data_IF_076585875566
#
_entry.id   IF_076585875566
#
_cell.length_a   1.000
_cell.length_b   1.000
_cell.length_c   1.000
_cell.angle_alpha   90.00
_cell.angle_beta   90.00
_cell.angle_gamma   90.00
#
_symmetry.space_group_name_H-M   'P 1'
#
loop_
_entity.id
_entity.type
_entity.pdbx_description
1 polymer ?
#
# COMPACT_ATOMS: atom_id res chain seq x y z
N UNK A 1 21.84 -8.16 14.22
CA UNK A 1 20.83 -7.13 14.29
C UNK A 1 19.73 -7.66 13.12
N UNK A 2 18.97 -8.64 13.35
CA UNK A 2 18.17 -8.59 12.12
C UNK A 2 17.48 -7.36 11.71
N UNK A 3 17.11 -6.79 10.23
CA UNK A 3 16.42 -6.00 9.92
C UNK A 3 15.32 -6.48 9.91
N UNK A 4 13.81 -4.84 10.56
CA UNK A 4 12.68 -5.81 9.90
C UNK A 4 12.33 -6.76 11.47
N UNK A 5 13.26 -7.13 12.14
CA UNK A 5 12.46 -8.53 12.99
C UNK A 5 11.21 -7.80 13.82
N UNK A 6 10.75 -6.21 14.12
CA UNK A 6 9.68 -5.69 14.57
C UNK A 6 8.59 -6.19 13.85
N UNK A 7 8.95 -6.61 12.66
CA UNK A 7 7.69 -6.46 11.42
C UNK A 7 7.94 -7.98 10.34
N UNK A 8 8.03 -8.34 11.29
CA UNK A 8 8.32 -10.14 10.41
C UNK A 8 7.05 -10.48 10.10
N UNK A 9 6.31 -10.55 11.06
CA UNK A 9 4.88 -11.12 10.56
C UNK A 9 4.03 -10.40 9.87
N UNK A 10 4.67 -9.84 9.44
CA UNK A 10 4.10 -9.41 7.78
C UNK A 10 4.60 -10.32 6.74
N UNK A 11 5.65 -10.76 6.85
CA UNK A 11 6.49 -11.59 5.80
C UNK A 11 5.16 -12.64 5.38
N UNK A 12 5.28 -13.33 3.95
CA UNK A 12 4.30 -14.22 3.34
C UNK A 12 3.32 -13.72 2.75
N UNK A 13 2.46 -14.30 2.41
CA UNK A 13 1.13 -14.15 1.49
C UNK A 13 -0.23 -13.77 2.11
N UNK A 14 -0.90 -12.83 1.66
CA UNK A 14 -2.35 -12.85 2.49
C UNK A 14 -2.91 -12.32 1.53
N UNK A 15 -4.16 -13.02 2.06
CA UNK A 15 -5.87 -12.42 1.35
C UNK A 15 -6.86 -12.02 2.17
N UNK A 16 -7.68 -11.13 1.52
CA UNK A 16 -8.76 -10.68 2.48
C UNK A 16 -9.65 -9.70 1.27
N UNK A 17 -11.08 -9.80 2.21
CA UNK A 17 -11.80 -8.73 1.30
C UNK A 17 -11.97 -7.28 1.91
N UNK A 18 -12.32 -6.28 1.53
CA UNK A 18 -12.05 -4.98 2.26
C UNK A 18 -13.80 -4.39 1.67
N UNK A 19 -13.95 -3.67 2.70
CA UNK A 19 -15.80 -3.13 2.45
C UNK A 19 -15.31 -1.33 2.41
N UNK A 20 -16.04 -0.58 1.35
CA UNK A 20 -15.85 0.93 1.12
C UNK A 20 -16.67 1.48 2.25
N UNK A 21 -16.59 3.05 2.90
CA UNK A 21 -17.34 3.49 3.24
C UNK A 21 -18.90 3.82 3.04
N UNK A 22 -18.80 3.41 1.86
CA UNK A 22 -20.67 3.16 1.26
C UNK A 22 -20.78 1.91 1.27
N UNK A 23 -20.60 0.57 1.57
CA UNK A 23 -21.28 -0.16 2.00
C UNK A 23 -21.51 -1.24 0.81
N UNK A 24 -21.12 -0.64 -0.39
CA UNK A 24 -21.16 -1.16 -1.97
C UNK A 24 -20.69 -2.08 -2.44
N UNK A 25 -19.29 -1.51 -2.56
CA UNK A 25 -17.76 -1.33 -3.07
C UNK A 25 -17.31 -2.87 -2.14
N UNK A 26 -17.05 -4.58 -2.72
CA UNK A 26 -16.30 -5.46 -1.91
C UNK A 26 -14.96 -5.45 -3.03
N UNK A 27 -13.82 -5.47 -2.44
CA UNK A 27 -12.29 -5.46 -2.99
C UNK A 27 -11.71 -6.80 -2.39
N UNK A 28 -11.56 -7.33 -3.82
CA UNK A 28 -10.54 -8.45 -3.00
C UNK A 28 -9.25 -7.74 -3.40
N UNK A 29 -8.32 -8.52 -1.79
CA UNK A 29 -7.02 -7.39 -1.95
C UNK A 29 -6.35 -8.62 -1.59
N UNK A 30 -4.81 -9.14 -2.37
CA UNK A 30 -3.95 -9.99 -2.08
C UNK A 30 -2.74 -8.85 -1.86
N UNK A 31 -1.76 -9.16 -0.90
CA UNK A 31 -0.84 -8.76 -0.62
C UNK A 31 0.43 -9.67 -0.62
N UNK A 32 1.75 -9.57 -1.01
CA UNK A 32 3.38 -10.62 -0.69
C UNK A 32 4.00 -9.73 -0.52
N UNK A 33 4.52 -10.16 0.98
CA UNK A 33 5.89 -9.06 1.91
C UNK A 33 7.16 -10.01 1.82
N UNK A 34 8.33 -9.92 0.58
CA UNK A 34 9.41 -10.63 0.61
C UNK A 34 10.31 -10.05 1.49
N UNK A 35 11.65 -10.42 1.95
CA UNK A 35 12.98 -10.40 2.47
C UNK A 35 13.78 -9.91 1.32
N UNK A 36 14.41 -9.07 0.80
CA UNK A 36 15.35 -8.95 -0.63
C UNK A 36 16.25 -7.99 0.25
N UNK A 37 17.21 -8.79 0.74
CA UNK A 37 18.73 -7.96 1.41
C UNK A 37 18.47 -6.98 2.67
N UNK A 38 18.26 -5.92 2.13
CA UNK A 38 18.58 -4.94 3.21
C UNK A 38 16.54 -4.57 2.94
N UNK A 39 16.25 -4.47 1.92
CA UNK A 39 14.41 -4.11 1.82
C UNK A 39 13.22 -5.18 2.23
N UNK A 40 12.46 -4.71 2.61
CA UNK A 40 11.41 -5.61 2.68
C UNK A 40 10.13 -4.90 1.62
N UNK A 41 10.39 -5.93 0.66
CA UNK A 41 9.50 -5.74 -0.46
C UNK A 41 7.56 -6.06 -0.65
N UNK A 42 6.71 -5.62 -0.79
CA UNK A 42 5.17 -5.66 -0.57
C UNK A 42 5.07 -5.71 -2.63
N UNK A 43 4.35 -6.65 -2.47
CA UNK A 43 3.66 -6.39 -3.55
C UNK A 43 1.85 -6.56 -3.45
N UNK A 44 0.99 -5.60 -3.82
CA UNK A 44 -0.67 -5.27 -3.39
C UNK A 44 -1.40 -5.74 -5.34
N UNK A 45 -2.39 -6.07 -4.85
CA UNK A 45 -3.18 -6.37 -6.30
C UNK A 45 -4.74 -6.35 -5.47
N UNK A 46 -5.43 -4.87 -6.00
CA UNK A 46 -6.86 -4.89 -5.68
C UNK A 46 -7.40 -5.27 -6.39
N UNK A 47 -8.82 -5.85 -6.67
CA UNK A 47 -9.56 -5.69 -7.57
C UNK A 47 -10.63 -5.38 -6.96
N UNK A 48 -11.47 -4.54 -8.07
CA UNK A 48 -12.61 -3.70 -7.69
C UNK A 48 -13.49 -4.51 -8.44
N UNK A 49 -15.01 -4.65 -8.21
CA UNK A 49 -16.39 -5.41 -9.13
C UNK A 49 -16.47 -3.86 -10.11
N UNK A 50 -17.26 -5.10 -11.09
CA UNK A 50 -17.41 -3.70 -12.22
C UNK A 50 -18.43 -2.99 -11.45
N UNK A 51 -18.64 -1.23 -11.92
CA UNK A 51 -19.53 -1.18 -11.78
C UNK A 51 -20.64 -1.08 -12.24
N UNK A 52 -22.38 -0.05 -12.24
CA UNK A 52 -23.51 -0.48 -13.05
C UNK A 52 -23.46 -0.20 -14.20
N UNK A 53 -22.13 0.89 -14.54
CA UNK A 53 -21.80 1.78 -16.27
C UNK A 53 -21.17 0.33 -16.68
N UNK A 54 -19.72 -0.46 -16.33
CA UNK A 54 -18.85 -1.11 -16.87
C UNK A 54 -19.32 -2.35 -16.29
N UNK A 55 -18.81 -3.68 -17.75
CA UNK A 55 -18.65 -4.99 -17.63
C UNK A 55 -17.18 -5.74 -17.16
N UNK A 56 -16.32 -4.76 -16.57
CA UNK A 56 -14.76 -4.81 -16.64
C UNK A 56 -14.47 -4.82 -15.08
N UNK A 57 -13.63 -5.45 -14.56
CA UNK A 57 -12.80 -5.47 -12.80
C UNK A 57 -11.96 -4.07 -13.43
N UNK A 58 -12.29 -3.54 -12.43
CA UNK A 58 -10.84 -1.93 -11.97
C UNK A 58 -9.91 -2.75 -11.07
N UNK A 59 -8.99 -2.77 -11.58
CA UNK A 59 -7.72 -3.68 -11.04
C UNK A 59 -6.88 -2.37 -10.35
N UNK A 60 -6.25 -1.80 -9.57
CA UNK A 60 -5.25 -1.33 -8.46
C UNK A 60 -4.11 -1.87 -8.08
N UNK A 61 -2.61 -1.91 -8.66
CA UNK A 61 -1.65 -2.71 -8.35
C UNK A 61 -0.61 -1.57 -7.67
N UNK A 62 0.03 -1.86 -6.89
CA UNK A 62 1.87 -1.50 -6.32
C UNK A 62 2.52 -2.22 -5.96
N UNK A 63 3.67 -1.94 -5.59
CA UNK A 63 4.71 -2.35 -5.26
C UNK A 63 5.01 -1.62 -4.40
N UNK A 64 6.04 -1.88 -3.12
CA UNK A 64 6.34 -1.01 -2.18
C UNK A 64 7.89 -1.45 -1.15
N UNK A 65 8.86 -0.58 -1.37
CA UNK A 65 10.18 -0.98 -0.99
C UNK A 65 9.97 -0.19 0.57
N UNK A 66 10.52 -1.06 1.98
CA UNK A 66 10.76 -0.94 3.34
C UNK A 66 12.13 -0.67 3.41
N UNK A 67 12.55 0.18 4.23
CA UNK A 67 14.14 -0.05 4.50
C UNK A 67 14.08 0.85 5.38
N UNK A 68 15.36 0.77 6.09
CA UNK A 68 16.04 2.21 7.26
C UNK A 68 16.75 2.73 6.67
N UNK A 69 16.13 3.97 7.15
CA UNK A 69 17.16 5.12 6.83
C UNK A 69 17.46 5.27 7.93
N UNK A 70 19.15 5.15 7.74
CA UNK A 70 20.43 4.80 8.43
C UNK A 70 20.76 6.26 9.05
N UNK A 71 20.39 7.38 8.37
CA UNK A 71 20.17 9.00 9.39
C UNK A 71 19.34 9.31 10.08
N UNK A 72 18.27 8.87 10.13
CA UNK A 72 17.29 8.92 11.10
C UNK A 72 16.84 7.79 12.03
N UNK A 73 17.70 6.82 11.77
CA UNK A 73 16.98 5.59 12.33
C UNK A 73 16.06 4.95 12.31
N UNK A 74 15.20 5.18 11.02
CA UNK A 74 13.52 5.00 10.89
C UNK A 74 13.38 4.11 10.31
N UNK A 75 12.10 3.19 9.76
CA UNK A 75 11.84 2.73 8.96
C UNK A 75 11.16 3.50 8.11
N UNK A 76 11.51 3.86 6.74
CA UNK A 76 10.96 4.58 5.60
C UNK A 76 9.88 3.47 4.30
N UNK A 77 8.96 3.80 3.78
CA UNK A 77 8.82 3.10 3.01
C UNK A 77 8.44 3.74 1.23
N UNK A 78 8.39 3.39 0.42
CA UNK A 78 8.85 3.89 -1.36
C UNK A 78 7.69 3.22 -1.90
N UNK A 79 6.50 3.52 -2.18
CA UNK A 79 4.97 2.62 -2.72
C UNK A 79 5.43 3.58 -4.61
N UNK A 80 5.02 2.62 -5.33
CA UNK A 80 5.01 2.69 -6.81
C UNK A 80 3.84 1.94 -7.70
N UNK A 81 3.24 2.96 -7.74
CA UNK A 81 2.02 2.40 -8.42
C UNK A 81 1.72 2.05 -10.10
N UNK A 82 1.07 1.07 -10.44
CA UNK A 82 0.64 1.23 -11.85
C UNK A 82 0.13 1.97 -12.58
N UNK A 83 -0.38 3.27 -11.33
CA UNK A 83 -1.62 4.52 -12.50
C UNK A 83 -0.17 5.29 -12.28
N UNK A 84 1.18 5.43 -12.28
CA UNK A 84 2.17 5.90 -12.58
C UNK A 84 2.53 6.88 -11.64
N UNK A 85 1.75 6.72 -10.48
CA UNK A 85 2.79 7.80 -8.91
C UNK A 85 3.40 7.19 -7.78
N UNK A 86 4.33 7.73 -7.19
CA UNK A 86 5.22 7.42 -6.44
C UNK A 86 5.03 7.83 -5.33
N UNK A 87 4.86 7.44 -3.76
CA UNK A 87 4.42 7.49 -2.84
C UNK A 87 5.69 7.30 -1.50
N UNK A 88 6.23 8.40 -1.11
CA UNK A 88 6.76 8.38 0.13
C UNK A 88 6.74 8.59 1.28
N UNK A 89 6.55 7.34 2.30
CA UNK A 89 5.88 7.45 3.67
C UNK A 89 7.45 7.11 4.72
N UNK A 90 6.87 7.53 5.89
CA UNK A 90 7.45 7.26 7.37
C UNK A 90 6.72 5.97 8.02
N UNK A 91 7.10 5.18 8.52
CA UNK A 91 6.68 3.65 9.07
C UNK A 91 7.24 3.51 10.69
N UNK A 92 5.57 3.62 11.22
CA UNK A 92 6.08 3.83 12.50
C UNK A 92 5.35 2.51 12.95
N UNK A 93 6.05 1.48 14.19
CA UNK A 93 5.78 0.43 15.30
C UNK A 93 4.90 0.55 16.45
N UNK A 94 3.96 0.11 16.34
CA UNK A 94 3.01 0.30 17.61
C UNK A 94 2.50 -0.92 18.21
N UNK A 95 2.19 -1.71 19.10
CA UNK A 95 1.61 -2.40 20.07
C UNK A 95 2.62 -3.31 19.86
N UNK A 96 3.84 -2.96 20.46
CA UNK A 96 5.06 -4.31 20.76
C UNK A 96 5.14 -5.16 19.37
N UNK A 97 5.07 -4.27 18.34
CA UNK A 97 5.66 -4.68 17.15
C UNK A 97 4.48 -5.28 16.05
N UNK A 98 2.71 -5.73 16.89
CA UNK A 98 1.98 -5.94 15.95
C UNK A 98 1.09 -5.27 14.75
N UNK A 99 1.44 -3.78 14.94
CA UNK A 99 0.68 -3.00 14.21
C UNK A 99 1.95 -2.17 14.03
N UNK A 100 1.54 -1.46 12.47
CA UNK A 100 1.98 -0.71 11.40
C UNK A 100 1.20 0.67 11.57
N UNK A 101 2.08 1.86 11.27
CA UNK A 101 1.01 2.78 10.92
C UNK A 101 2.45 3.20 9.39
N UNK A 102 1.68 3.69 8.46
CA UNK A 102 2.17 3.70 7.03
C UNK A 102 1.75 5.52 6.67
N UNK A 103 2.67 6.61 7.06
CA UNK A 103 2.01 7.60 6.75
C UNK A 103 2.82 8.28 5.85
N UNK A 104 1.98 8.75 4.36
CA UNK A 104 2.52 9.66 3.33
C UNK A 104 2.97 10.94 3.87
N UNK A 105 4.50 10.73 3.33
CA UNK A 105 5.14 11.92 3.85
C UNK A 105 5.22 13.05 2.02
N UNK A 106 5.08 12.62 1.19
CA UNK A 106 5.25 13.15 -0.16
C UNK A 106 4.82 11.85 -1.36
N UNK A 107 4.06 12.97 -2.51
CA UNK A 107 3.55 11.94 -3.38
C UNK A 107 3.74 12.64 -4.61
N UNK A 108 4.78 11.75 -5.44
CA UNK A 108 5.54 12.63 -7.06
C UNK A 108 4.15 12.16 -7.94
N UNK A 109 3.78 12.77 -8.92
CA UNK A 109 2.95 12.65 -10.08
C UNK A 109 1.59 11.75 -9.51
N UNK A 110 0.87 12.31 -8.48
CA UNK A 110 -0.27 11.88 -8.11
C UNK A 110 -1.49 12.57 -9.01
N UNK A 111 -2.66 11.57 -8.91
CA UNK A 111 -3.95 11.65 -9.68
C UNK A 111 -4.17 13.37 -9.55
N UNK A 112 -4.44 14.09 -10.08
CA UNK A 112 -4.41 15.73 -9.98
C UNK A 112 -6.21 15.34 -8.99
N UNK A 113 -6.16 15.86 -7.76
CA UNK A 113 -7.21 16.37 -7.65
C UNK A 113 -8.31 17.32 -8.67
N UNK A 114 -8.60 16.63 -9.71
CA UNK A 114 -9.43 17.71 -10.79
C UNK A 114 -10.75 17.90 -9.97
N UNK A 115 -10.28 19.48 -9.34
CA UNK A 115 -11.61 19.72 -8.90
C UNK A 115 -12.59 20.25 -9.81
N UNK A 116 -13.42 19.54 -9.77
CA UNK A 116 -15.12 19.36 -10.43
C UNK A 116 -15.11 18.35 -11.81
N UNK A 117 -15.51 17.61 -11.07
CA UNK A 117 -16.44 16.13 -11.92
C UNK A 117 -17.80 16.17 -11.60
N UNK A 118 -18.70 17.16 -12.31
CA UNK A 118 -19.89 17.00 -12.26
C UNK A 118 -20.02 16.13 -13.43
N UNK A 119 -21.03 15.32 -12.34
CA UNK A 119 -21.92 13.90 -13.21
C UNK A 119 -23.00 14.61 -13.85
N UNK A 120 -23.66 14.80 -14.69
CA UNK A 120 -25.06 14.40 -14.81
C UNK A 120 -25.51 13.44 -14.64
#
# INVERSE_FOLDING_TARGET
>A
MERFQEIEWLIGEWQGYGVFTDNTTYIHRAYKYDVAGMFLIERTIDMFPPDSLTTEFEIHQNFAVYYVDTFSNSIKAKKFFVESYVQSSTVTIHNNGHRILVESTEVENGPSRDENQIYD
#
